data_IF_678385011890
#
_entry.id   IF_678385011890
#
_cell.length_a   1.000
_cell.length_b   1.000
_cell.length_c   1.000
_cell.angle_alpha   90.00
_cell.angle_beta   90.00
_cell.angle_gamma   90.00
#
_symmetry.space_group_name_H-M   'P 1'
#
loop_
_entity.id
_entity.type
_entity.pdbx_description
1 polymer ?
#
# COMPACT_ATOMS: atom_id res chain seq x y z
N UNK A 1 2.62 5.07 -21.51
CA UNK A 1 1.18 4.52 -21.14
C UNK A 1 1.17 3.57 -20.10
N UNK A 2 1.75 1.86 -20.24
CA UNK A 2 1.34 1.37 -19.34
C UNK A 2 2.25 1.71 -18.03
N UNK A 3 3.41 2.39 -18.13
CA UNK A 3 3.73 2.65 -16.48
C UNK A 3 2.94 3.63 -15.88
N UNK A 4 2.20 4.40 -16.12
CA UNK A 4 1.43 5.31 -15.36
C UNK A 4 0.08 4.39 -15.03
N UNK A 5 -0.79 3.11 -16.00
CA UNK A 5 -1.37 2.38 -15.60
C UNK A 5 -1.15 1.13 -14.55
N UNK A 6 0.29 0.84 -14.38
CA UNK A 6 1.13 -0.06 -13.10
C UNK A 6 1.31 1.15 -12.09
N UNK A 7 1.47 1.89 -11.66
CA UNK A 7 1.54 2.97 -10.91
C UNK A 7 -0.27 3.35 -10.18
N UNK A 8 -0.91 3.65 -10.61
CA UNK A 8 -2.39 3.72 -10.33
C UNK A 8 -3.21 2.40 -10.07
N UNK A 9 -2.57 1.09 -10.57
CA UNK A 9 -2.82 0.00 -10.13
C UNK A 9 -2.37 -0.22 -8.84
N UNK A 10 -1.18 0.03 -8.29
CA UNK A 10 -0.11 0.07 -7.51
C UNK A 10 -1.36 0.21 -6.19
N UNK A 11 -0.98 2.16 -6.89
CA UNK A 11 -1.73 2.59 -5.31
C UNK A 11 -3.17 2.14 -5.33
N UNK A 12 -4.11 1.42 -5.60
CA UNK A 12 -5.61 1.08 -5.44
C UNK A 12 -5.23 -0.28 -4.76
N UNK A 13 -4.43 -1.05 -5.46
CA UNK A 13 -3.81 -2.01 -4.40
C UNK A 13 -3.67 -1.78 -3.14
N UNK A 14 -2.54 -0.81 -2.88
CA UNK A 14 -2.03 -0.61 -1.44
C UNK A 14 -3.17 -0.04 -1.03
N UNK A 15 -4.72 1.13 -1.37
CA UNK A 15 -5.72 1.04 -0.25
C UNK A 15 -6.11 0.12 0.22
N UNK A 16 -6.34 -1.12 -0.81
CA UNK A 16 -7.26 -1.96 0.00
C UNK A 16 -6.22 -3.06 1.25
N UNK A 17 -5.18 -2.88 0.61
CA UNK A 17 -3.69 -3.88 1.72
C UNK A 17 -4.10 -2.99 3.01
N UNK A 18 -4.02 -1.75 2.89
CA UNK A 18 -3.87 -0.79 4.32
C UNK A 18 -4.87 -1.39 4.83
N UNK A 19 -6.38 -0.67 4.11
CA UNK A 19 -7.56 -1.33 4.73
C UNK A 19 -7.99 -2.50 5.08
N UNK A 20 -7.40 -3.70 4.60
CA UNK A 20 -7.29 -4.87 5.11
C UNK A 20 -6.33 -5.31 6.29
N UNK A 21 -5.02 -4.65 6.65
CA UNK A 21 -4.42 -4.90 7.61
C UNK A 21 -4.69 -4.03 8.83
N UNK A 22 -5.24 -2.44 8.53
CA UNK A 22 -5.14 -1.33 9.89
C UNK A 22 -6.71 -0.87 10.00
N UNK A 23 -7.54 -0.85 8.64
CA UNK A 23 -9.17 -0.62 8.84
C UNK A 23 -9.82 -1.04 10.26
N UNK A 24 -9.49 -2.34 10.24
CA UNK A 24 -10.15 -3.16 11.31
C UNK A 24 -10.24 -2.25 13.26
N UNK A 25 -8.70 -1.88 13.04
CA UNK A 25 -8.23 -1.58 14.30
C UNK A 25 -9.64 -0.08 14.61
N UNK A 26 -9.78 0.69 13.56
CA UNK A 26 -11.13 1.50 14.02
C UNK A 26 -12.37 1.06 13.78
N UNK A 27 -12.09 -0.26 13.85
CA UNK A 27 -13.75 -0.76 13.44
C UNK A 27 -14.73 -1.01 14.56
N UNK A 28 -14.16 -0.50 15.96
CA UNK A 28 -14.25 -0.62 17.35
C UNK A 28 -14.98 0.80 17.65
N UNK A 29 -14.63 1.79 17.09
CA UNK A 29 -15.51 3.21 16.56
C UNK A 29 -16.93 3.05 16.18
N UNK A 30 -17.07 2.16 15.20
CA UNK A 30 -18.28 1.30 14.30
C UNK A 30 -19.08 0.43 14.93
N UNK A 31 -20.10 1.20 15.50
CA UNK A 31 -21.48 0.05 16.35
C UNK A 31 -21.59 -1.23 15.57
N UNK A 32 -21.47 -0.83 14.39
CA UNK A 32 -21.84 -2.91 13.45
C UNK A 32 -20.75 -3.62 14.04
N UNK A 33 -19.70 -3.34 14.04
CA UNK A 33 -18.29 -4.05 14.51
C UNK A 33 -18.04 -4.08 16.08
N UNK A 34 -18.51 -3.71 16.82
CA UNK A 34 -17.80 -3.52 18.61
C UNK A 34 -17.84 -5.38 18.52
N UNK A 35 -18.43 -5.99 18.53
CA UNK A 35 -18.56 -7.20 18.87
C UNK A 35 -17.82 -8.02 18.08
N UNK A 36 -17.27 -8.20 16.37
CA UNK A 36 -16.88 -8.41 15.94
C UNK A 36 -15.87 -9.34 16.18
N UNK A 37 -15.85 -10.59 16.38
CA UNK A 37 -14.70 -11.58 16.92
C UNK A 37 -13.59 -11.43 16.20
N UNK A 38 -12.08 -12.00 16.04
CA UNK A 38 -11.34 -11.61 15.67
C UNK A 38 -11.05 -12.64 14.78
N UNK A 39 -12.11 -13.92 14.42
CA UNK A 39 -12.41 -14.74 13.31
C UNK A 39 -13.22 -13.89 12.12
N UNK A 40 -14.34 -13.26 12.69
CA UNK A 40 -15.05 -12.64 11.80
C UNK A 40 -14.02 -11.43 11.00
N UNK A 41 -13.25 -10.38 11.82
CA UNK A 41 -12.44 -9.22 11.14
C UNK A 41 -11.22 -10.31 10.28
N UNK A 42 -10.52 -11.32 10.61
CA UNK A 42 -9.99 -12.40 9.73
C UNK A 42 -10.48 -12.36 8.10
N UNK A 43 -11.81 -13.06 8.21
CA UNK A 43 -12.50 -13.31 6.97
C UNK A 43 -13.06 -12.18 6.12
N UNK A 44 -13.20 -10.66 6.89
CA UNK A 44 -13.31 -9.52 6.07
C UNK A 44 -12.06 -8.74 5.57
N UNK A 45 -11.34 -9.06 6.39
CA UNK A 45 -9.59 -8.68 5.97
C UNK A 45 -9.11 -9.84 4.91
N UNK A 46 -9.58 -10.72 4.75
CA UNK A 46 -9.38 -11.72 3.91
C UNK A 46 -10.12 -10.90 2.24
N UNK A 47 -11.45 -10.71 2.81
CA UNK A 47 -12.02 -10.33 1.60
C UNK A 47 -11.70 -8.93 0.81
N UNK A 48 -11.30 -7.97 1.80
CA UNK A 48 -10.38 -6.77 1.16
C UNK A 48 -9.30 -6.79 0.67
N UNK A 49 -8.41 -8.33 0.91
CA UNK A 49 -7.12 -8.57 0.87
C UNK A 49 -7.06 -9.18 -0.83
N UNK A 50 -8.50 -9.83 -1.22
CA UNK A 50 -9.00 -10.23 -2.77
C UNK A 50 -9.07 -9.70 -3.59
N UNK A 51 -9.70 -8.35 -3.28
CA UNK A 51 -9.71 -6.85 -3.89
C UNK A 51 -8.69 -6.44 -4.31
N UNK A 52 -7.44 -6.21 -3.18
CA UNK A 52 -6.08 -5.60 -3.26
C UNK A 52 -5.74 -6.79 -4.19
N UNK A 53 -5.36 -8.10 -4.46
CA UNK A 53 -5.25 -8.53 -5.33
C UNK A 53 -5.68 -8.59 -7.07
N UNK A 54 -6.62 -8.21 -7.01
CA UNK A 54 -7.25 -7.71 -8.70
C UNK A 54 -7.03 -6.93 -9.25
N UNK A 55 -6.45 -6.18 -8.38
CA UNK A 55 -5.09 -4.99 -8.64
C UNK A 55 -3.79 -4.91 -8.78
N UNK A 56 -3.03 -5.89 -7.95
CA UNK A 56 -1.70 -5.42 -7.71
C UNK A 56 -1.10 -7.02 -8.57
N UNK A 57 -1.73 -8.26 -9.07
CA UNK A 57 -1.50 -9.27 -10.09
C UNK A 57 -1.08 -8.85 -11.27
N UNK A 58 -2.29 -7.84 -11.81
CA UNK A 58 -2.00 -7.28 -13.43
C UNK A 58 -0.95 -5.91 -13.38
N UNK A 59 -1.20 -5.31 -11.77
CA UNK A 59 0.03 -4.26 -12.34
C UNK A 59 1.28 -4.33 -12.69
N UNK A 60 1.35 -5.82 -11.72
CA UNK A 60 2.82 -6.52 -11.66
C UNK A 60 2.96 -7.32 -12.87
N UNK A 61 2.35 -7.88 -13.51
CA UNK A 61 2.37 -8.33 -14.23
C UNK A 61 2.41 -7.36 -16.06
N UNK A 62 1.58 -6.35 -16.01
CA UNK A 62 2.06 -5.00 -16.93
C UNK A 62 3.34 -4.30 -17.05
N UNK A 63 3.27 -4.18 -16.05
CA UNK A 63 4.84 -3.69 -15.02
C UNK A 63 5.94 -4.04 -15.50
N UNK A 64 5.73 -5.44 -15.51
CA UNK A 64 7.20 -6.35 -15.10
C UNK A 64 8.00 -6.26 -16.61
N UNK A 65 9.43 -6.13 -16.82
CA UNK A 65 10.19 -5.92 -18.04
C UNK A 65 10.48 -7.30 -18.84
N UNK A 66 9.93 -7.97 -18.36
CA UNK A 66 10.13 -9.33 -19.22
C UNK A 66 9.02 -9.63 -19.61
N UNK A 67 7.79 -9.05 -19.07
CA UNK A 67 6.37 -8.99 -19.99
C UNK A 67 6.33 -8.50 -20.70
N UNK A 68 6.96 -7.21 -21.17
CA UNK A 68 7.21 -6.07 -22.12
C UNK A 68 6.77 -4.91 -21.66
N UNK A 69 6.63 -4.96 -19.90
CA UNK A 69 6.20 -3.93 -19.20
C UNK A 69 7.96 -2.76 -18.99
N UNK A 70 7.74 -1.85 -18.86
CA UNK A 70 8.76 -0.37 -18.31
C UNK A 70 9.56 -0.55 -17.05
N UNK A 71 9.42 -1.71 -16.33
CA UNK A 71 9.94 -1.57 -15.10
C UNK A 71 10.57 -3.09 -14.44
N UNK A 72 12.01 -3.48 -14.07
CA UNK A 72 12.42 -4.34 -13.52
C UNK A 72 11.55 -4.75 -12.20
N UNK A 73 11.80 -6.41 -11.92
CA UNK A 73 11.47 -6.80 -10.82
C UNK A 73 11.39 -5.82 -9.32
N UNK A 74 12.99 -5.63 -9.43
CA UNK A 74 13.59 -4.61 -8.06
C UNK A 74 12.32 -3.52 -8.10
N UNK A 75 12.43 -2.30 -9.36
CA UNK A 75 11.74 -1.37 -9.22
C UNK A 75 10.34 -1.41 -8.84
N UNK A 76 9.69 -2.55 -9.91
CA UNK A 76 8.32 -2.54 -9.33
C UNK A 76 8.31 -2.80 -7.93
N UNK A 77 9.04 -3.52 -6.77
CA UNK A 77 9.06 -3.97 -5.82
C UNK A 77 9.31 -2.46 -5.13
N UNK A 78 10.20 -1.64 -5.21
CA UNK A 78 10.28 -0.39 -4.54
C UNK A 78 9.51 0.64 -4.68
N UNK A 79 9.19 0.88 -5.75
CA UNK A 79 7.92 1.41 -6.11
C UNK A 79 6.17 1.13 -5.23
N UNK A 80 6.56 0.24 -5.17
CA UNK A 80 5.42 -0.81 -4.20
C UNK A 80 5.91 0.07 -3.17
N UNK A 81 6.57 -0.22 -2.21
CA UNK A 81 7.16 -0.04 -0.88
C UNK A 81 6.69 1.85 -0.64
N UNK A 82 7.39 2.30 -1.56
CA UNK A 82 7.14 4.30 -1.76
C UNK A 82 5.58 4.46 -1.14
N UNK A 83 4.80 3.69 -2.27
CA UNK A 83 3.25 3.84 -2.27
C UNK A 83 2.92 3.17 -1.06
N UNK A 84 3.37 2.52 -0.88
CA UNK A 84 2.78 1.72 0.51
C UNK A 84 2.73 2.74 2.15
N UNK A 85 4.31 3.37 2.09
CA UNK A 85 4.64 4.21 3.03
C UNK A 85 3.72 5.40 2.57
N UNK A 86 3.68 6.09 1.70
CA UNK A 86 2.58 7.20 1.03
C UNK A 86 1.79 6.83 2.16
N UNK A 87 0.81 5.70 1.14
CA UNK A 87 -0.64 5.84 2.36
C UNK A 87 -0.58 5.15 3.30
N UNK A 88 0.36 4.50 3.42
CA UNK A 88 0.11 4.39 5.10
C UNK A 88 0.20 5.67 5.91
N UNK A 89 1.25 6.75 5.72
CA UNK A 89 0.90 7.59 6.36
C UNK A 89 -0.18 8.48 6.16
N UNK A 90 -0.76 8.51 4.80
CA UNK A 90 -1.63 9.34 4.85
C UNK A 90 -3.16 8.90 5.24
N UNK A 91 -3.09 7.49 5.37
CA UNK A 91 -4.12 6.58 6.45
C UNK A 91 -3.60 6.74 7.49
N UNK A 92 -2.75 7.07 8.13
CA UNK A 92 -2.60 6.99 9.74
C UNK A 92 -3.19 8.56 9.85
N UNK A 93 -2.18 9.36 9.33
CA UNK A 93 -3.16 10.56 9.60
C UNK A 93 -4.61 10.71 9.51
N UNK A 94 -5.28 10.30 8.31
CA UNK A 94 -6.77 10.42 8.33
C UNK A 94 -7.71 10.09 9.43
N UNK A 95 -7.19 8.48 9.88
CA UNK A 95 -7.87 7.35 10.54
C UNK A 95 -7.48 7.02 11.72
N UNK A 96 -6.06 8.01 12.19
CA UNK A 96 -5.52 8.10 12.92
C UNK A 96 -5.31 9.02 13.76
N UNK A 97 -6.13 10.33 14.21
CA UNK A 97 -6.50 11.36 14.45
C UNK A 97 -5.40 11.82 15.46
N UNK A 98 -4.70 11.14 16.21
CA UNK A 98 -3.25 11.57 17.44
C UNK A 98 -2.15 11.10 17.07
N UNK A 99 -2.43 11.02 15.74
CA UNK A 99 -0.26 10.51 15.42
C UNK A 99 0.46 11.65 15.12
N UNK A 100 0.93 12.47 15.59
CA UNK A 100 1.75 13.63 15.46
C UNK A 100 2.70 13.05 14.54
N UNK A 101 2.82 14.05 13.34
CA UNK A 101 4.12 13.73 11.82
C UNK A 101 5.33 13.94 12.75
N UNK A 102 6.19 13.15 13.12
CA UNK A 102 7.48 12.98 14.31
C UNK A 102 8.36 13.09 13.09
N UNK A 103 10.04 14.12 13.52
CA UNK A 103 10.67 14.25 12.77
C UNK A 103 11.71 12.98 11.88
N UNK A 104 10.89 11.69 13.14
CA UNK A 104 11.99 10.59 12.24
C UNK A 104 11.04 9.91 11.03
N UNK A 105 9.74 10.53 10.81
CA UNK A 105 9.20 10.26 9.63
C UNK A 105 9.62 10.53 8.45
N UNK A 106 10.17 11.68 9.01
CA UNK A 106 10.77 13.31 7.86
C UNK A 106 12.01 12.49 7.15
N UNK A 107 12.95 11.66 8.27
CA UNK A 107 14.01 10.86 8.15
C UNK A 107 13.99 9.77 7.28
N UNK A 108 12.76 9.03 7.39
CA UNK A 108 12.05 7.83 6.61
C UNK A 108 11.83 7.98 5.81
N UNK A 109 11.74 9.25 4.99
CA UNK A 109 10.58 10.00 3.90
C UNK A 109 11.90 9.74 2.89
N UNK A 110 13.31 10.53 3.41
CA UNK A 110 14.55 10.81 3.48
C UNK A 110 15.14 9.70 2.46
N UNK A 111 15.31 8.59 3.51
CA UNK A 111 15.78 7.29 2.62
C UNK A 111 14.69 6.73 1.64
N UNK A 112 13.57 6.28 1.71
CA UNK A 112 13.08 6.10 0.78
C UNK A 112 13.47 6.98 -0.80
N UNK A 113 13.37 7.94 -0.73
CA UNK A 113 13.76 8.92 -1.81
C UNK A 113 15.22 8.44 -2.06
N UNK A 114 16.64 7.98 -1.45
CA UNK A 114 17.68 7.69 -1.53
C UNK A 114 16.93 5.84 -2.18
N UNK A 115 16.63 5.16 -1.77
CA UNK A 115 16.50 4.02 -2.08
C UNK A 115 15.61 4.16 -3.53
N UNK A 116 14.96 4.79 -3.96
CA UNK A 116 14.68 5.14 -5.32
C UNK A 116 15.50 5.26 -6.15
N UNK A 117 16.79 6.81 -5.49
CA UNK A 117 17.57 7.31 -6.19
C UNK A 117 18.52 6.34 -6.87
N UNK A 118 19.34 5.16 -6.01
CA UNK A 118 20.29 3.82 -5.86
C UNK A 118 19.39 2.96 -6.79
N UNK A 119 18.11 2.78 -6.88
CA UNK A 119 17.42 1.43 -7.13
C UNK A 119 17.55 1.94 -8.84
N UNK A 120 17.12 3.60 -9.58
CA UNK A 120 17.23 3.58 -10.77
C UNK A 120 18.45 4.34 -11.14
N UNK A 121 19.38 4.55 -10.57
CA UNK A 121 20.91 5.04 -10.96
C UNK A 121 21.37 3.82 -12.17
N UNK A 122 21.42 4.06 -13.27
CA UNK A 122 22.14 3.47 -13.96
C UNK A 122 24.02 3.30 -13.52
#
# INVERSE_FOLDING_TARGET
MKGALTIGLLILSNIFMTLAWYGHLKFKELKWFENAGLITIVFISWGLALFEYFFQVPANKIGYQENGGPFSLMQLKVIQEVITLIIFVLFSLLFFKNETFRWNHAVGFLFLVLAVYFIFKK
#
